data_IF_129155960651
#
_entry.id   IF_129155960651
#
_cell.length_a   1.000
_cell.length_b   1.000
_cell.length_c   1.000
_cell.angle_alpha   90.00
_cell.angle_beta   90.00
_cell.angle_gamma   90.00
#
_symmetry.space_group_name_H-M   'P 1'
#
loop_
_entity.id
_entity.type
_entity.pdbx_description
1 polymer ?
#
# COMPACT_ATOMS: atom_id res chain seq x y z
N UNK A 1 -0.16 -8.65 1.41
CA UNK A 1 -0.83 -8.15 0.48
C UNK A 1 -0.52 -8.23 -0.93
N UNK A 2 0.77 -8.73 -1.35
CA UNK A 2 1.77 -9.25 -2.56
C UNK A 2 0.74 -10.73 -2.98
N UNK A 3 0.41 -11.13 -2.29
CA UNK A 3 -0.13 -12.70 -3.07
C UNK A 3 -1.26 -12.21 -3.26
N UNK A 4 -2.21 -11.68 -2.69
CA UNK A 4 -3.57 -10.80 -3.11
C UNK A 4 -3.40 -10.24 -4.60
N UNK A 5 -2.51 -9.10 -4.50
CA UNK A 5 -2.04 -8.53 -5.73
C UNK A 5 -1.42 -9.76 -6.92
N UNK A 6 -0.98 -10.62 -6.90
CA UNK A 6 0.05 -10.90 -7.47
C UNK A 6 -0.84 -12.06 -7.81
N UNK A 7 -1.64 -12.58 -7.24
CA UNK A 7 -2.82 -13.75 -7.56
C UNK A 7 -3.94 -13.63 -8.26
N UNK A 8 -4.50 -12.41 -7.63
CA UNK A 8 -6.08 -11.57 -8.09
C UNK A 8 -6.13 -11.21 -8.77
N UNK A 9 -5.11 -9.74 -8.37
CA UNK A 9 -5.66 -8.35 -9.36
C UNK A 9 -4.82 -8.65 -10.83
N UNK A 10 -3.82 -9.02 -10.71
CA UNK A 10 -2.65 -9.17 -11.90
C UNK A 10 -3.80 -9.60 -13.19
N UNK A 11 -4.04 -11.36 -13.04
CA UNK A 11 -4.80 -11.76 -13.71
C UNK A 11 -6.02 -11.12 -14.52
N UNK A 12 -7.10 -10.38 -13.80
CA UNK A 12 -7.99 -9.51 -14.21
C UNK A 12 -7.78 -8.42 -14.75
N UNK A 13 -6.24 -7.49 -14.45
CA UNK A 13 -5.64 -6.34 -14.76
C UNK A 13 -5.29 -6.82 -16.62
N UNK A 14 -5.01 -8.11 -16.84
CA UNK A 14 -4.26 -8.79 -18.05
C UNK A 14 -5.93 -8.79 -19.05
N UNK A 15 -7.11 -9.41 -18.49
CA UNK A 15 -8.01 -10.22 -19.33
C UNK A 15 -8.64 -8.35 -19.62
N UNK A 16 -8.55 -7.13 -18.75
CA UNK A 16 -9.06 -6.06 -18.92
C UNK A 16 -8.15 -4.94 -20.61
N UNK A 17 -6.76 -5.87 -20.10
CA UNK A 17 -5.91 -5.18 -21.23
C UNK A 17 -6.48 -5.46 -22.49
N UNK A 18 -6.45 -7.57 -22.29
CA UNK A 18 -7.04 -7.92 -24.17
C UNK A 18 -8.51 -7.50 -24.07
N UNK A 19 -9.61 -7.37 -23.30
CA UNK A 19 -10.07 -6.78 -23.95
C UNK A 19 -10.47 -5.15 -24.67
N UNK A 20 -9.74 -4.42 -23.92
CA UNK A 20 -9.56 -3.13 -24.63
C UNK A 20 -9.30 -3.64 -26.56
N UNK A 21 -7.80 -4.07 -26.21
CA UNK A 21 -7.36 -4.50 -27.52
C UNK A 21 -7.81 -5.27 -28.51
N UNK A 22 -8.96 -5.98 -28.27
CA UNK A 22 -9.63 -7.31 -28.75
C UNK A 22 -10.27 -6.79 -30.08
N UNK A 23 -10.47 -5.38 -29.89
CA UNK A 23 -10.79 -4.73 -31.15
C UNK A 23 -9.68 -3.84 -31.88
N UNK A 24 -8.90 -4.33 -32.70
CA UNK A 24 -7.48 -3.31 -32.73
C UNK A 24 -8.12 -2.44 -33.88
N UNK A 25 -9.18 -2.48 -34.81
CA UNK A 25 -9.67 -1.27 -35.53
C UNK A 25 -10.22 -0.12 -34.77
N UNK A 26 -11.15 -0.77 -33.75
CA UNK A 26 -11.84 0.25 -32.97
C UNK A 26 -10.89 0.82 -31.97
N UNK A 27 -10.01 -0.08 -31.49
CA UNK A 27 -8.99 0.86 -30.52
C UNK A 27 -7.69 1.57 -31.26
N UNK A 28 -7.44 1.30 -32.65
CA UNK A 28 -7.04 2.40 -33.65
C UNK A 28 -7.84 3.46 -33.52
N UNK A 29 -8.79 3.53 -34.37
CA UNK A 29 -9.63 4.51 -34.06
C UNK A 29 -9.69 5.69 -32.59
N UNK A 30 -10.18 4.76 -31.78
CA UNK A 30 -9.74 5.64 -30.46
C UNK A 30 -8.89 6.64 -30.06
N UNK A 31 -7.97 6.22 -30.32
CA UNK A 31 -6.19 6.67 -30.47
C UNK A 31 -5.95 7.48 -31.46
N UNK A 32 -7.09 7.79 -32.37
CA UNK A 32 -6.75 8.48 -33.65
C UNK A 32 -6.09 8.23 -35.07
N UNK A 33 -4.91 7.18 -35.05
CA UNK A 33 -4.50 6.02 -35.75
C UNK A 33 -5.32 6.01 -37.00
N UNK A 34 -6.78 5.59 -36.80
CA UNK A 34 -7.61 5.46 -38.52
C UNK A 34 -8.80 6.34 -38.02
N UNK A 35 -9.81 6.91 -38.92
CA UNK A 35 -10.62 7.22 -39.47
C UNK A 35 -11.89 6.30 -39.02
N UNK A 36 -12.69 6.75 -37.76
CA UNK A 36 -14.03 6.18 -37.24
C UNK A 36 -14.94 6.58 -36.64
N UNK A 37 -15.67 6.77 -36.53
CA UNK A 37 -17.36 6.75 -35.74
C UNK A 37 -17.04 6.75 -34.44
N UNK A 38 -17.01 7.71 -33.46
CA UNK A 38 -17.43 8.75 -32.18
C UNK A 38 -15.89 8.95 -31.46
N UNK A 39 -15.97 9.93 -31.04
CA UNK A 39 -15.01 10.43 -29.63
C UNK A 39 -15.36 9.50 -28.74
N UNK A 40 -13.89 9.39 -27.92
CA UNK A 40 -14.78 8.66 -27.02
C UNK A 40 -15.98 9.17 -26.07
N UNK A 41 -16.84 8.42 -25.68
CA UNK A 41 -18.15 8.63 -24.63
C UNK A 41 -16.93 8.28 -23.47
N UNK A 42 -16.42 9.52 -22.79
CA UNK A 42 -15.81 9.23 -21.01
C UNK A 42 -16.85 8.80 -20.63
N UNK A 43 -16.46 7.11 -20.06
CA UNK A 43 -17.12 6.22 -19.03
C UNK A 43 -18.23 7.41 -18.15
N UNK A 44 -19.31 7.76 -18.17
CA UNK A 44 -20.38 8.70 -17.43
C UNK A 44 -20.48 8.18 -16.44
N UNK A 45 -19.68 8.63 -15.50
CA UNK A 45 -19.68 8.64 -13.84
C UNK A 45 -21.09 8.42 -13.31
N UNK A 46 -21.75 7.91 -12.53
CA UNK A 46 -23.07 8.33 -11.81
C UNK A 46 -22.90 9.53 -11.43
N UNK A 47 -23.40 10.35 -11.15
CA UNK A 47 -23.74 11.72 -11.27
C UNK A 47 -23.00 12.08 -9.88
N UNK A 48 -22.04 13.23 -9.72
CA UNK A 48 -21.70 13.70 -7.97
C UNK A 48 -22.97 14.11 -7.02
N UNK A 49 -23.34 12.87 -6.38
CA UNK A 49 -24.28 13.59 -5.30
C UNK A 49 -23.18 14.14 -4.53
N UNK A 50 -23.57 15.58 -4.64
CA UNK A 50 -22.82 16.67 -3.79
C UNK A 50 -21.83 16.73 -3.23
N UNK A 51 -21.29 17.91 -3.57
CA UNK A 51 -20.26 18.80 -3.88
C UNK A 51 -19.96 19.18 -2.44
N UNK A 52 -19.12 18.51 -1.71
CA UNK A 52 -17.79 19.15 -0.73
C UNK A 52 -17.20 17.74 -0.47
N UNK A 53 -15.78 17.78 -0.62
CA UNK A 53 -14.59 16.97 -0.44
C UNK A 53 -14.95 16.33 0.64
N UNK A 54 -15.66 15.24 0.49
CA UNK A 54 -15.92 13.96 1.76
C UNK A 54 -14.85 13.09 2.11
N UNK A 55 -13.56 12.74 1.01
CA UNK A 55 -12.36 12.29 1.31
C UNK A 55 -11.66 13.29 2.72
N UNK A 56 -11.46 14.45 2.86
CA UNK A 56 -10.87 15.49 3.94
C UNK A 56 -11.48 15.35 5.10
N UNK A 57 -12.69 14.89 4.69
CA UNK A 57 -13.72 14.97 6.31
C UNK A 57 -13.88 13.28 6.62
N UNK A 58 -13.36 12.89 5.82
CA UNK A 58 -13.53 10.87 5.99
C UNK A 58 -11.43 11.42 6.79
N UNK A 59 -10.84 11.45 6.04
CA UNK A 59 -9.30 11.43 6.66
C UNK A 59 -9.42 11.89 8.39
N UNK A 60 -10.24 13.36 8.14
CA UNK A 60 -10.31 14.25 9.21
C UNK A 60 -11.22 13.70 10.76
N UNK A 61 -11.88 12.38 9.94
CA UNK A 61 -12.58 11.88 10.93
C UNK A 61 -12.07 10.25 11.40
N UNK A 62 -10.85 9.93 10.81
CA UNK A 62 -9.94 8.82 10.80
C UNK A 62 -8.53 9.18 11.11
N UNK A 63 -8.22 10.83 11.63
CA UNK A 63 -6.93 11.26 11.56
C UNK A 63 -6.69 10.87 13.24
N UNK A 64 -7.67 10.58 13.74
CA UNK A 64 -7.76 9.90 15.86
C UNK A 64 -8.51 8.56 16.16
N UNK A 65 -8.05 7.93 16.69
CA UNK A 65 -8.65 6.93 17.12
C UNK A 65 -8.47 6.83 18.57
N UNK A 66 -9.62 6.56 19.14
CA UNK A 66 -10.48 6.44 20.50
C UNK A 66 -9.53 5.45 21.37
N UNK A 67 -9.05 5.62 22.02
CA UNK A 67 -8.17 4.62 23.11
C UNK A 67 -8.68 4.87 24.51
N UNK A 68 -8.48 3.41 25.45
CA UNK A 68 -8.97 3.51 26.66
C UNK A 68 -7.88 4.52 27.56
N UNK A 69 -7.16 5.61 27.03
CA UNK A 69 -6.16 6.33 27.26
C UNK A 69 -6.29 7.68 26.56
N UNK A 70 -7.18 7.68 25.69
CA UNK A 70 -7.67 9.15 25.05
C UNK A 70 -7.30 8.71 23.72
N UNK A 71 -7.83 9.95 22.51
CA UNK A 71 -7.45 10.37 21.28
C UNK A 71 -5.98 9.91 21.19
N UNK A 72 -5.77 9.01 20.10
CA UNK A 72 -4.05 8.90 19.35
C UNK A 72 -4.70 9.43 17.90
N UNK A 73 -3.51 9.98 17.55
CA UNK A 73 -3.67 10.03 15.67
C UNK A 73 -2.98 8.78 15.10
N UNK A 74 -3.90 8.37 14.03
CA UNK A 74 -3.85 7.29 13.62
C UNK A 74 -2.73 6.87 12.93
N UNK A 75 -2.23 7.67 12.27
CA UNK A 75 -0.52 7.47 11.71
C UNK A 75 0.85 7.90 12.78
N UNK A 76 0.09 7.62 14.05
CA UNK A 76 0.86 7.34 15.28
C UNK A 76 0.70 5.79 15.89
N UNK A 77 -0.45 5.51 15.83
CA UNK A 77 -0.90 3.94 15.89
C UNK A 77 -0.06 3.14 15.26
N UNK A 78 -0.39 3.57 13.68
CA UNK A 78 -0.02 2.76 12.66
C UNK A 78 1.79 2.56 12.76
N UNK A 79 2.42 3.38 12.83
CA UNK A 79 3.85 3.79 13.00
C UNK A 79 4.14 3.30 14.18
N UNK A 80 3.62 2.91 15.34
CA UNK A 80 4.29 2.27 16.63
C UNK A 80 4.31 0.52 15.88
N UNK A 81 2.68 0.26 15.11
CA UNK A 81 2.72 -1.12 15.30
C UNK A 81 3.26 -2.07 14.23
N UNK A 82 3.75 -1.07 13.06
CA UNK A 82 4.73 -1.22 12.36
C UNK A 82 5.94 -1.46 12.52
N UNK A 83 6.77 -0.04 13.34
CA UNK A 83 8.01 -0.21 13.52
C UNK A 83 8.06 -1.05 15.14
N UNK A 84 7.02 -1.38 16.09
CA UNK A 84 7.56 -2.07 16.86
C UNK A 84 7.82 -3.55 15.93
N UNK A 85 6.63 -3.93 15.29
CA UNK A 85 6.30 -5.33 14.65
C UNK A 85 8.19 -5.52 13.98
N UNK A 86 8.71 -4.63 13.02
CA UNK A 86 9.80 -4.38 12.18
C UNK A 86 10.98 -4.89 13.69
N UNK A 87 10.52 -4.18 13.95
CA UNK A 87 11.89 -3.88 15.37
C UNK A 87 12.46 -5.62 16.01
N UNK A 88 10.97 -5.64 16.46
CA UNK A 88 11.11 -7.53 16.75
C UNK A 88 10.95 -8.23 15.92
N UNK A 89 10.84 -8.52 14.99
CA UNK A 89 11.34 -9.26 13.45
C UNK A 89 13.04 -8.84 13.18
N UNK A 90 13.53 -8.17 13.41
CA UNK A 90 14.92 -7.91 12.51
C UNK A 90 15.71 -8.44 14.19
N UNK A 91 15.21 -8.68 15.28
CA UNK A 91 16.00 -9.26 16.13
C UNK A 91 16.13 -10.62 16.44
N UNK A 92 14.75 -11.17 15.96
CA UNK A 92 14.01 -12.22 15.69
C UNK A 92 15.01 -13.47 14.42
N UNK A 93 14.73 -12.40 13.63
CA UNK A 93 15.70 -13.25 12.30
C UNK A 93 16.98 -12.65 11.96
N UNK A 94 18.22 -11.79 13.13
CA UNK A 94 19.13 -11.77 13.13
C UNK A 94 19.95 -12.52 12.40
N UNK A 95 20.22 -13.78 12.24
CA UNK A 95 20.61 -14.83 12.24
C UNK A 95 20.79 -14.94 10.41
N UNK A 96 19.33 -15.01 10.12
CA UNK A 96 19.15 -15.06 8.94
C UNK A 96 19.59 -13.73 7.73
N UNK A 97 19.42 -12.81 8.43
CA UNK A 97 19.95 -11.38 8.35
C UNK A 97 21.82 -11.40 7.87
N UNK A 98 22.12 -12.07 8.92
CA UNK A 98 23.45 -11.56 8.67
C UNK A 98 23.89 -12.98 7.93
N UNK A 99 23.28 -13.99 7.17
CA UNK A 99 23.49 -15.12 6.43
C UNK A 99 23.61 -14.56 4.59
N UNK A 100 22.15 -13.69 4.96
CA UNK A 100 21.72 -12.96 3.54
C UNK A 100 23.04 -11.99 3.20
N UNK A 101 23.93 -11.02 3.94
CA UNK A 101 24.68 -10.36 4.24
C UNK A 101 25.86 -11.20 3.93
N UNK A 102 25.99 -11.98 4.43
CA UNK A 102 27.40 -12.94 4.14
C UNK A 102 27.86 -13.48 2.74
N UNK A 103 26.26 -14.18 1.83
CA UNK A 103 26.53 -13.85 0.71
C UNK A 103 26.66 -13.00 -0.20
N UNK A 104 26.30 -11.65 -0.05
CA UNK A 104 26.22 -10.47 -0.62
C UNK A 104 27.83 -10.22 -0.60
N UNK A 105 28.62 -10.01 0.69
CA UNK A 105 30.16 -9.45 0.88
C UNK A 105 30.88 -10.65 0.61
N UNK A 106 30.68 -11.75 1.02
CA UNK A 106 32.13 -13.04 1.01
C UNK A 106 31.95 -13.66 -0.27
N UNK A 107 30.93 -13.76 -0.53
CA UNK A 107 30.66 -14.63 -2.66
C UNK A 107 30.50 -13.24 -3.47
N UNK A 108 29.59 -12.05 -3.17
CA UNK A 108 29.66 -11.54 -3.77
C UNK A 108 30.65 -10.13 -4.28
N UNK A 109 31.83 -10.04 -3.42
CA UNK A 109 32.69 -8.78 -3.06
C UNK A 109 34.19 -9.28 -2.72
N UNK A 110 34.13 -10.40 -2.00
CA UNK A 110 35.16 -10.71 -1.64
C UNK A 110 36.28 -11.91 -3.18
N UNK A 111 37.64 -12.00 -3.27
CA UNK A 111 38.12 -12.94 -4.07
C UNK A 111 37.70 -13.65 -3.06
N UNK A 112 37.87 -15.61 -3.59
CA UNK A 112 37.75 -16.46 -3.21
C UNK A 112 38.41 -16.91 -2.00
N UNK A 113 39.55 -17.12 -2.43
CA UNK A 113 40.52 -17.13 -1.54
C UNK A 113 40.47 -16.65 -0.07
N UNK A 114 39.46 -15.62 0.68
CA UNK A 114 39.21 -15.00 2.02
C UNK A 114 37.68 -15.47 2.18
N UNK A 115 36.81 -16.38 1.27
CA UNK A 115 35.52 -16.93 1.72
C UNK A 115 35.43 -17.47 2.78
N UNK A 116 35.85 -18.72 3.06
CA UNK A 116 36.00 -19.22 4.24
C UNK A 116 36.03 -18.50 5.57
N UNK A 117 37.31 -17.79 5.71
CA UNK A 117 37.49 -16.59 6.51
C UNK A 117 36.46 -15.79 6.73
N UNK A 118 35.85 -15.10 5.44
CA UNK A 118 34.89 -14.16 6.02
C UNK A 118 33.24 -14.75 6.26
N UNK A 119 33.43 -16.04 5.84
CA UNK A 119 32.05 -16.70 6.28
C UNK A 119 31.76 -17.34 7.83
N UNK A 120 33.36 -17.84 8.41
CA UNK A 120 33.90 -17.75 9.65
C UNK A 120 33.02 -16.06 10.79
N UNK A 121 33.89 -15.08 10.14
CA UNK A 121 33.75 -13.65 10.80
C UNK A 121 32.22 -13.44 10.38
N UNK A 122 31.69 -13.56 9.49
CA UNK A 122 29.83 -12.80 9.59
C UNK A 122 29.34 -13.90 10.16
N UNK A 123 29.54 -14.98 10.11
CA UNK A 123 28.62 -16.05 10.88
C UNK A 123 28.91 -15.45 12.15
N UNK A 124 29.63 -15.49 12.97
CA UNK A 124 30.13 -15.19 14.63
C UNK A 124 29.66 -14.11 15.21
N UNK A 125 30.09 -12.97 14.27
CA UNK A 125 29.86 -11.76 14.81
C UNK A 125 28.84 -10.95 14.36
N UNK A 126 28.05 -11.04 12.95
CA UNK A 126 26.92 -10.34 12.58
C UNK A 126 25.76 -10.35 13.16
N UNK A 127 25.26 -11.65 13.65
CA UNK A 127 24.01 -11.68 14.54
C UNK A 127 23.95 -10.83 15.85
N UNK A 128 25.08 -10.51 16.24
CA UNK A 128 25.38 -9.80 17.15
C UNK A 128 25.64 -8.12 17.24
N UNK A 129 26.32 -7.68 15.57
CA UNK A 129 26.06 -6.87 15.36
C UNK A 129 24.96 -6.31 14.74
N UNK A 130 23.85 -6.96 14.01
CA UNK A 130 22.84 -7.06 13.47
C UNK A 130 21.96 -6.28 14.70
N UNK A 131 21.75 -7.58 16.03
CA UNK A 131 21.07 -7.54 17.04
C UNK A 131 21.02 -6.03 18.01
N UNK A 132 22.51 -5.69 17.99
CA UNK A 132 23.36 -3.96 18.87
C UNK A 132 23.16 -3.27 17.66
N UNK A 133 22.64 -3.06 16.26
CA UNK A 133 22.56 -2.14 15.57
C UNK A 133 20.68 -1.66 15.48
N UNK A 134 19.87 -2.69 15.38
CA UNK A 134 18.21 -3.04 16.40
C UNK A 134 18.66 -2.25 17.39
N UNK A 135 18.49 -2.30 18.00
CA UNK A 135 18.65 -1.70 19.65
C UNK A 135 19.31 -0.27 19.56
N UNK A 136 19.72 0.24 18.38
CA UNK A 136 19.58 1.90 18.88
C UNK A 136 18.73 2.35 17.89
N UNK A 137 17.70 1.79 18.08
CA UNK A 137 16.40 2.35 17.44
C UNK A 137 14.98 1.98 18.15
N UNK A 138 13.98 2.59 18.24
CA UNK A 138 13.08 2.76 18.62
C UNK A 138 11.76 3.33 17.96
N UNK A 139 10.64 2.70 17.94
CA UNK A 139 9.15 3.02 17.43
C UNK A 139 9.12 4.28 17.48
N UNK A 140 8.96 4.96 19.25
CA UNK A 140 8.84 6.55 19.56
C UNK A 140 10.07 7.54 18.46
N UNK A 141 11.71 7.35 18.13
CA UNK A 141 12.32 7.68 17.93
C UNK A 141 12.38 7.64 16.05
N UNK A 142 11.46 6.39 15.49
CA UNK A 142 11.09 6.84 13.85
C UNK A 142 10.19 7.34 13.97
N UNK A 143 8.92 7.36 14.76
CA UNK A 143 7.52 7.54 14.82
C UNK A 143 7.93 9.43 14.85
N UNK A 144 8.48 9.70 15.76
CA UNK A 144 8.29 11.47 16.01
C UNK A 144 9.63 11.84 14.72
N UNK A 145 10.81 11.42 14.36
CA UNK A 145 11.63 11.43 12.76
C UNK A 145 10.63 11.77 11.71
N UNK A 146 9.99 10.48 11.41
CA UNK A 146 8.76 10.62 10.28
C UNK A 146 7.47 11.97 10.76
N UNK A 147 7.51 12.54 12.05
CA UNK A 147 6.81 13.40 12.11
C UNK A 147 5.00 12.51 11.76
N UNK A 148 4.70 11.29 12.68
CA UNK A 148 3.46 10.37 12.34
C UNK A 148 3.13 10.65 13.62
N UNK A 149 3.76 10.88 14.49
CA UNK A 149 3.05 10.91 16.11
C UNK A 149 3.77 12.54 16.53
N UNK A 150 2.44 13.25 17.69
CA UNK A 150 2.81 14.39 18.41
C UNK A 150 2.91 14.19 19.88
N UNK A 151 3.58 14.50 20.92
CA UNK A 151 3.72 14.05 22.05
C UNK A 151 2.35 13.29 22.93
N UNK A 152 1.31 13.44 22.63
CA UNK A 152 -0.10 13.35 23.25
C UNK A 152 -0.50 12.00 22.44
N UNK A 153 -0.14 11.81 21.57
CA UNK A 153 -0.08 10.81 20.50
C UNK A 153 0.58 9.66 21.20
N UNK A 154 1.71 9.90 21.13
CA UNK A 154 2.57 8.77 21.91
C UNK A 154 2.25 8.73 23.38
N UNK A 155 2.18 9.15 24.29
CA UNK A 155 2.04 9.28 25.44
C UNK A 155 0.71 8.22 26.28
N UNK A 156 -0.34 8.29 24.78
CA UNK A 156 -1.57 7.65 24.86
C UNK A 156 -0.89 5.81 24.42
N UNK A 157 -0.46 6.57 22.96
CA UNK A 157 -0.65 5.04 22.54
C UNK A 157 0.72 3.92 22.87
N UNK A 158 1.72 4.24 23.94
CA UNK A 158 2.97 3.99 24.60
C UNK A 158 2.50 3.19 25.94
N UNK A 159 0.95 3.18 26.02
CA UNK A 159 0.56 3.16 27.52
C UNK A 159 -0.50 1.59 26.75
N UNK A 160 -0.57 1.55 25.58
CA UNK A 160 -1.00 0.37 25.04
C UNK A 160 -0.46 -1.06 25.23
N UNK A 161 -0.93 -1.91 25.40
CA UNK A 161 -0.80 -3.63 25.58
C UNK A 161 -0.38 -4.17 23.87
N UNK A 162 0.39 -4.96 23.29
CA UNK A 162 0.49 -5.35 22.49
C UNK A 162 -0.83 -5.78 21.56
N UNK A 163 -1.71 -6.53 22.37
CA UNK A 163 -3.25 -6.49 22.41
C UNK A 163 -3.77 -5.90 22.12
N UNK A 164 -3.96 -4.66 23.01
CA UNK A 164 -4.95 -3.59 22.73
C UNK A 164 -4.66 -2.88 21.14
N UNK A 165 -3.04 -2.71 20.77
CA UNK A 165 -2.69 -1.86 19.43
C UNK A 165 -3.36 -2.87 18.11
N UNK A 166 -3.19 -4.27 18.65
CA UNK A 166 -3.35 -5.18 17.78
C UNK A 166 -5.17 -4.91 17.23
N UNK A 167 -5.86 -5.15 18.39
CA UNK A 167 -7.19 -5.01 18.58
C UNK A 167 -7.67 -3.56 17.70
N UNK A 168 -6.98 -2.35 18.28
CA UNK A 168 -7.19 -1.32 17.65
C UNK A 168 -6.99 -1.27 16.08
N UNK A 169 -5.88 -1.71 15.46
CA UNK A 169 -5.68 -2.24 14.20
C UNK A 169 -6.83 -2.90 13.32
N UNK A 170 -7.32 -4.26 14.09
CA UNK A 170 -8.11 -5.06 14.14
C UNK A 170 -9.46 -3.86 13.43
N UNK A 171 -10.04 -3.86 13.92
CA UNK A 171 -11.62 -2.41 14.44
C UNK A 171 -11.41 -1.57 13.34
N UNK A 172 -9.88 -1.05 13.45
CA UNK A 172 -9.59 0.16 11.80
C UNK A 172 -9.86 -0.57 10.49
N UNK A 173 -9.16 -2.00 10.56
CA UNK A 173 -9.28 -2.20 9.55
C UNK A 173 -10.90 -2.74 9.16
N UNK A 174 -11.44 -3.14 9.78
CA UNK A 174 -12.60 -3.70 9.35
C UNK A 174 -14.05 -2.20 9.10
N UNK A 175 -13.64 -1.36 9.88
CA UNK A 175 -14.13 -0.10 9.62
C UNK A 175 -13.95 0.54 7.95
N UNK A 176 -12.48 0.47 7.96
CA UNK A 176 -11.87 1.16 6.13
C UNK A 176 -12.61 -0.39 5.38
N UNK A 177 -12.44 -1.80 5.71
CA UNK A 177 -13.29 -2.70 4.42
C UNK A 177 -14.40 -2.35 4.29
N UNK A 178 -15.49 -1.99 5.60
CA UNK A 178 -16.75 -1.40 4.93
C UNK A 178 -16.72 -0.14 5.03
N UNK A 179 -16.17 0.86 4.74
CA UNK A 179 -15.95 2.03 4.20
C UNK A 179 -15.75 1.71 2.74
N UNK A 180 -14.73 0.75 2.02
CA UNK A 180 -14.44 0.24 0.95
C UNK A 180 -15.73 -0.15 0.48
N UNK A 181 -16.29 -1.34 0.98
CA UNK A 181 -17.48 -2.10 0.19
C UNK A 181 -18.68 -0.91 0.49
N UNK A 182 -19.12 -0.16 0.79
CA UNK A 182 -20.24 0.42 1.23
C UNK A 182 -20.31 1.69 0.54
N UNK A 183 -19.27 2.42 0.58
CA UNK A 183 -19.18 3.92 0.13
C UNK A 183 -18.07 4.52 -0.60
N UNK A 184 -16.72 3.68 -1.33
CA UNK A 184 -15.89 3.98 -1.95
C UNK A 184 -16.51 4.17 -3.56
N UNK A 185 -17.04 3.13 -4.14
CA UNK A 185 -17.01 3.39 -5.52
C UNK A 185 -17.96 4.74 -5.75
N UNK A 186 -18.11 5.54 -6.56
CA UNK A 186 -18.86 6.77 -6.83
C UNK A 186 -18.58 7.88 -5.73
N UNK A 187 -17.67 7.60 -4.69
CA UNK A 187 -17.65 8.61 -3.67
C UNK A 187 -16.14 9.65 -4.65
N UNK A 188 -16.09 10.65 -4.22
CA UNK A 188 -15.09 11.53 -4.29
C UNK A 188 -13.33 11.09 -3.85
N UNK A 189 -13.45 9.78 -3.25
CA UNK A 189 -12.33 9.24 -2.72
C UNK A 189 -11.88 8.63 -4.40
N UNK A 190 -13.27 8.02 -4.87
CA UNK A 190 -12.53 7.05 -6.17
C UNK A 190 -12.70 7.63 -7.04
N UNK A 191 -13.40 9.03 -7.47
CA UNK A 191 -12.70 10.06 -8.46
C UNK A 191 -11.08 10.65 -8.48
N UNK A 192 -11.31 10.67 -7.11
CA UNK A 192 -9.31 11.44 -7.04
C UNK A 192 -8.77 10.37 -7.10
N UNK A 193 -8.70 8.91 -6.50
CA UNK A 193 -7.81 8.14 -7.31
C UNK A 193 -7.55 8.08 -8.71
N UNK A 194 -9.11 8.41 -9.71
CA UNK A 194 -9.28 8.19 -11.02
C UNK A 194 -8.16 9.14 -11.73
N UNK A 195 -8.42 10.40 -11.05
CA UNK A 195 -7.62 11.55 -11.31
C UNK A 195 -6.25 11.64 -11.16
N UNK A 196 -5.50 11.05 -10.31
CA UNK A 196 -4.36 10.97 -9.46
C UNK A 196 -3.41 10.31 -10.49
N UNK A 197 -4.57 8.71 -10.88
CA UNK A 197 -3.44 7.62 -11.64
C UNK A 197 -3.56 8.01 -13.10
N UNK A 198 -4.66 9.25 -14.02
CA UNK A 198 -4.60 9.22 -15.06
C UNK A 198 -3.34 10.21 -15.11
N UNK A 199 -3.34 11.26 -14.07
CA UNK A 199 -2.13 12.36 -14.52
C UNK A 199 -0.67 11.68 -14.26
N UNK A 200 -0.45 10.59 -12.93
CA UNK A 200 0.79 10.33 -13.24
C UNK A 200 0.97 9.61 -14.21
N UNK A 201 0.24 8.31 -14.81
CA UNK A 201 0.33 7.85 -16.26
C UNK A 201 0.60 8.38 -17.58
N UNK A 202 -0.90 8.97 -17.68
CA UNK A 202 -1.14 9.30 -19.32
C UNK A 202 -0.63 10.89 -18.96
N UNK A 203 0.26 11.63 -18.52
CA UNK A 203 0.87 12.76 -18.80
C UNK A 203 2.08 12.38 -19.71
N UNK A 204 2.86 10.85 -19.22
CA UNK A 204 4.23 10.49 -19.69
C UNK A 204 4.35 9.99 -20.78
N UNK A 205 2.94 9.67 -21.44
CA UNK A 205 2.81 8.95 -22.98
C UNK A 205 3.01 10.27 -23.95
N UNK A 206 3.42 9.68 -25.25
CA UNK A 206 3.16 10.51 -26.11
C UNK A 206 1.52 11.11 -26.66
N UNK A 207 1.18 12.21 -26.78
CA UNK A 207 0.44 12.90 -27.42
C UNK A 207 -0.81 12.31 -27.67
N UNK A 208 -0.52 11.55 -29.04
CA UNK A 208 -1.18 10.78 -29.60
C UNK A 208 -1.58 9.55 -28.97
N UNK A 209 -1.43 9.24 -27.56
CA UNK A 209 -1.86 7.81 -27.30
C UNK A 209 -2.69 8.65 -26.00
N UNK A 210 -2.56 9.55 -25.74
CA UNK A 210 -3.32 9.83 -24.31
C UNK A 210 -4.83 9.48 -24.00
N UNK A 211 -5.42 10.06 -25.04
CA UNK A 211 -7.11 9.47 -25.31
C UNK A 211 -7.17 7.71 -24.99
N UNK A 212 -6.35 7.10 -25.52
CA UNK A 212 -6.38 5.70 -25.10
C UNK A 212 -5.82 5.23 -23.83
N UNK A 213 -4.82 6.13 -23.26
CA UNK A 213 -4.22 5.42 -21.83
C UNK A 213 -5.27 6.14 -21.14
N UNK A 214 -6.37 7.81 -21.28
CA UNK A 214 -7.01 7.82 -20.03
C UNK A 214 -8.39 7.29 -19.83
N UNK A 215 -8.72 6.21 -21.68
CA UNK A 215 -9.82 5.25 -21.19
C UNK A 215 -9.44 3.70 -20.34
N UNK A 216 -7.91 3.37 -21.12
CA UNK A 216 -7.47 2.15 -19.93
C UNK A 216 -7.62 2.36 -18.54
N UNK A 217 -6.97 4.10 -18.09
CA UNK A 217 -6.66 4.06 -16.53
C UNK A 217 -8.42 4.49 -16.23
N UNK A 218 -9.05 4.64 -16.66
CA UNK A 218 -10.30 4.93 -16.38
C UNK A 218 -11.26 3.56 -16.08
N UNK A 219 -11.24 2.59 -16.97
CA UNK A 219 -11.72 1.16 -16.89
C UNK A 219 -11.00 0.39 -16.01
N UNK A 220 -9.55 0.26 -15.66
CA UNK A 220 -8.67 0.32 -14.58
C UNK A 220 -8.84 0.64 -13.25
N UNK A 221 -9.26 1.81 -13.00
CA UNK A 221 -9.78 2.42 -12.20
C UNK A 221 -11.01 1.90 -11.30
N UNK A 222 -11.98 1.93 -12.25
CA UNK A 222 -13.36 0.97 -12.12
C UNK A 222 -12.87 -0.40 -11.19
N UNK A 223 -12.65 -0.99 -12.18
CA UNK A 223 -12.44 -2.40 -11.74
C UNK A 223 -11.36 -2.30 -10.86
N UNK A 224 -10.27 -1.89 -10.39
CA UNK A 224 -10.04 -1.73 -8.88
C UNK A 224 -10.53 -1.39 -7.81
N UNK A 225 -11.31 -0.68 -8.31
CA UNK A 225 -12.63 0.14 -6.86
C UNK A 225 -13.61 -0.78 -6.85
N UNK A 226 -14.44 -1.55 -7.66
CA UNK A 226 -15.16 -3.04 -7.37
C UNK A 226 -14.57 -4.09 -7.16
N UNK A 227 -13.08 -4.49 -7.60
CA UNK A 227 -12.75 -5.64 -6.84
C UNK A 227 -12.14 -5.33 -5.23
N UNK A 228 -11.76 -4.41 -5.34
CA UNK A 228 -11.50 -3.91 -3.72
C UNK A 228 -13.15 -3.81 -2.84
N UNK A 229 -13.90 -3.60 -3.12
CA UNK A 229 -15.58 -3.66 -2.79
C UNK A 229 -15.71 -4.94 -2.20
N UNK A 230 -15.57 -6.30 -3.39
CA UNK A 230 -15.61 -7.53 -3.24
C UNK A 230 -15.15 -8.27 -2.14
N UNK A 231 -13.66 -8.05 -2.02
CA UNK A 231 -12.89 -8.42 -1.45
C UNK A 231 -12.89 -7.69 0.31
N UNK A 232 -12.77 -6.55 0.80
CA UNK A 232 -14.12 -6.02 1.90
C UNK A 232 -15.41 -6.25 2.12
N UNK A 233 -15.96 -7.00 1.50
CA UNK A 233 -17.20 -7.40 1.81
C UNK A 233 -17.24 -8.73 2.09
N UNK A 234 -15.63 -9.50 2.30
CA UNK A 234 -15.36 -10.59 2.17
C UNK A 234 -14.70 -10.72 3.69
N UNK A 235 -14.22 -9.49 4.27
CA UNK A 235 -13.48 -9.61 4.93
C UNK A 235 -12.09 -10.05 5.23
N UNK A 236 -11.56 -10.75 3.95
CA UNK A 236 -10.37 -11.06 3.42
C UNK A 236 -9.28 -10.53 3.47
N UNK A 237 -9.08 -8.82 3.83
CA UNK A 237 -8.15 -8.30 3.92
C UNK A 237 -8.01 -8.13 5.29
N UNK A 238 -8.58 -7.77 5.82
CA UNK A 238 -8.03 -7.62 7.46
C UNK A 238 -7.50 -9.34 7.71
N UNK A 239 -8.55 -10.40 7.70
CA UNK A 239 -8.14 -11.78 7.88
C UNK A 239 -6.54 -12.15 7.80
N UNK A 240 -6.38 -11.91 6.48
CA UNK A 240 -5.08 -11.88 6.17
C UNK A 240 -3.92 -11.17 6.18
N UNK A 241 -4.27 -10.24 7.35
CA UNK A 241 -3.51 -9.26 8.67
C UNK A 241 -3.95 -10.03 10.01
N UNK A 242 -3.61 -11.15 10.46
CA UNK A 242 -4.24 -11.78 11.29
C UNK A 242 -5.28 -10.82 12.36
N UNK A 243 -6.14 -10.70 11.61
CA UNK A 243 -7.61 -10.46 12.27
C UNK A 243 -7.90 -11.62 11.63
#
# INVERSE_FOLDING_TARGET
>A
MCDMFAEQFLPELFEELDALLKDAKQACADVGFCEGPVRPKKLEHPQVVNGVHPVINYWAKLGTVPTKHGQVLMSCLECKVEWDGILEEMINNRAPIANDLEGVVCDGVLPDNFSASCNDFMGMYLPTVVYMTVLQFSSEGICKHMHSCDGVSWNNVALLSKEELRGQFCDTCYKMGSYVKDSFVGSAAHFEMEKQWTLETCTRVPKTIVPLCERFISGLVNRVAHKGQELAATGLWCKNQGC
#
